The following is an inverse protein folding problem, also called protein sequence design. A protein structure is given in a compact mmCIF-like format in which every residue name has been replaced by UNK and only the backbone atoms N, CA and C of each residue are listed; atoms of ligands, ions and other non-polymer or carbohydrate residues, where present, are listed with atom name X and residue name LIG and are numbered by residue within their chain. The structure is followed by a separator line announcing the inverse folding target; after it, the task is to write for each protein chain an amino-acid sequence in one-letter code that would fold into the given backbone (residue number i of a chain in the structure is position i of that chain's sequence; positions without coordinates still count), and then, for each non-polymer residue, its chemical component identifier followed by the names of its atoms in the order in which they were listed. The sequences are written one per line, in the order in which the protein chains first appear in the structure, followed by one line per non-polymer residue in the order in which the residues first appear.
data_IF_806612049474
#
_entry.id   IF_806612049474
#
_cell.length_a   1.000
_cell.length_b   1.000
_cell.length_c   1.000
_cell.angle_alpha   90.00
_cell.angle_beta   90.00
_cell.angle_gamma   90.00
#
_symmetry.space_group_name_H-M   'P 1'
#
loop_
_entity.id
_entity.type
_entity.pdbx_description
1 polymer ?
#
# COMPACT_ATOMS: atom_id res chain seq x y z
N UNK A 1 58.78 -0.46 33.84
CA UNK A 1 57.41 -0.16 33.49
C UNK A 1 56.91 -1.58 32.78
N UNK A 2 56.22 -2.59 33.54
CA UNK A 2 55.89 -3.84 33.41
C UNK A 2 54.32 -3.66 32.69
N UNK A 3 54.22 -3.49 31.38
CA UNK A 3 52.68 -3.85 30.67
C UNK A 3 51.93 -5.08 31.04
N UNK A 4 51.37 -5.34 32.45
CA UNK A 4 50.24 -6.18 32.79
C UNK A 4 49.29 -6.57 32.00
N UNK A 5 49.56 -7.63 31.25
CA UNK A 5 48.81 -8.47 30.32
C UNK A 5 47.42 -8.53 30.50
N UNK A 6 47.29 -9.02 31.70
CA UNK A 6 46.13 -9.01 32.27
C UNK A 6 45.61 -7.72 33.08
N UNK A 7 45.73 -6.92 33.05
CA UNK A 7 45.08 -5.73 32.69
C UNK A 7 43.76 -5.62 31.84
N UNK A 8 43.98 -5.41 30.82
CA UNK A 8 42.71 -5.68 29.71
C UNK A 8 41.92 -6.57 30.19
N UNK A 9 41.89 -8.18 29.77
CA UNK A 9 40.81 -8.90 30.32
C UNK A 9 40.51 -8.47 31.61
N UNK A 10 41.19 -8.08 32.80
CA UNK A 10 40.43 -7.80 34.39
C UNK A 10 39.12 -6.85 33.93
N UNK A 11 39.69 -5.46 33.20
CA UNK A 11 39.22 -3.99 32.80
C UNK A 11 37.52 -5.04 31.87
N UNK A 12 37.45 -6.00 30.94
CA UNK A 12 36.51 -5.83 30.24
C UNK A 12 35.65 -6.92 30.88
N UNK A 13 36.16 -7.62 32.39
CA UNK A 13 35.59 -9.04 32.83
C UNK A 13 34.41 -7.97 33.51
N UNK A 14 34.95 -6.91 34.41
CA UNK A 14 34.63 -6.17 35.30
C UNK A 14 33.26 -4.96 34.81
N UNK A 15 33.71 -4.67 33.46
CA UNK A 15 32.65 -3.82 32.93
C UNK A 15 31.62 -4.66 32.53
N UNK A 16 31.84 -5.92 32.12
CA UNK A 16 30.75 -6.73 31.75
C UNK A 16 29.96 -7.32 33.00
N UNK A 17 30.84 -7.73 34.25
CA UNK A 17 30.03 -7.77 35.51
C UNK A 17 29.08 -6.18 36.10
N UNK A 18 29.66 -5.40 35.62
CA UNK A 18 28.94 -3.62 36.44
C UNK A 18 28.13 -3.64 35.16
N UNK A 19 27.75 -3.97 33.92
CA UNK A 19 26.88 -3.62 33.03
C UNK A 19 25.68 -4.91 33.55
N UNK A 20 26.02 -6.01 33.91
CA UNK A 20 25.32 -7.05 33.94
C UNK A 20 24.60 -6.90 35.08
N UNK A 21 25.20 -6.73 36.22
CA UNK A 21 24.63 -6.13 37.51
C UNK A 21 23.73 -4.74 37.38
N UNK A 22 24.28 -3.63 36.85
CA UNK A 22 23.44 -2.32 36.01
C UNK A 22 21.75 -3.39 35.82
N UNK A 23 22.16 -3.85 34.84
CA UNK A 23 20.55 -4.43 34.17
C UNK A 23 19.98 -5.61 35.21
N UNK A 24 20.72 -6.42 35.87
CA UNK A 24 19.83 -6.87 36.91
C UNK A 24 19.23 -6.11 38.01
N UNK A 25 19.67 -5.05 38.26
CA UNK A 25 19.43 -4.33 39.05
C UNK A 25 18.30 -3.38 38.56
N UNK A 26 18.10 -3.62 37.21
CA UNK A 26 16.73 -2.66 36.72
C UNK A 26 15.83 -3.65 36.68
N UNK A 27 15.83 -4.95 36.33
CA UNK A 27 14.98 -5.70 36.49
C UNK A 27 14.15 -6.23 37.63
N UNK A 28 14.71 -5.90 38.69
CA UNK A 28 14.62 -6.74 39.89
C UNK A 28 13.41 -6.63 40.39
N UNK A 29 12.02 -7.25 40.52
CA UNK A 29 11.04 -7.15 41.03
C UNK A 29 10.58 -6.42 42.31
N UNK A 30 10.09 -5.22 42.33
CA UNK A 30 9.49 -4.64 43.62
C UNK A 30 10.67 -3.67 44.03
N UNK A 31 12.18 -3.75 42.87
CA UNK A 31 13.05 -2.89 43.81
C UNK A 31 13.94 -2.10 42.80
N UNK A 32 13.47 -2.54 41.37
CA UNK A 32 14.59 -1.97 40.57
C UNK A 32 13.70 -0.45 40.25
N UNK A 33 15.26 0.02 39.18
CA UNK A 33 15.11 1.37 38.91
C UNK A 33 13.95 1.40 37.17
N UNK A 34 14.64 0.20 36.77
CA UNK A 34 13.21 0.34 35.84
C UNK A 34 12.45 -0.03 36.02
N UNK A 35 10.98 0.29 36.35
CA UNK A 35 9.85 0.32 36.92
C UNK A 35 9.03 -0.74 36.14
N UNK A 36 8.98 -1.54 36.88
CA UNK A 36 7.70 -2.78 36.11
C UNK A 36 6.45 -2.03 36.00
N UNK A 37 6.24 -0.87 36.57
CA UNK A 37 4.76 0.36 36.32
C UNK A 37 4.95 0.45 34.72
N UNK A 38 4.80 -0.77 34.10
CA UNK A 38 3.99 -0.47 32.65
C UNK A 38 3.86 -1.78 31.89
N UNK A 39 4.01 -2.99 32.28
CA UNK A 39 3.42 -4.24 32.05
C UNK A 39 1.79 -4.52 31.88
N UNK A 40 1.04 -3.97 33.27
CA UNK A 40 -0.50 -3.95 33.62
C UNK A 40 -1.07 -2.74 32.62
N UNK A 41 -0.45 -1.83 32.16
CA UNK A 41 -1.58 -0.77 31.26
C UNK A 41 -1.96 -1.56 30.07
N UNK A 42 -0.64 -2.44 29.14
CA UNK A 42 -0.66 -3.13 28.11
C UNK A 42 -1.79 -4.53 28.19
N UNK A 43 -3.43 -3.92 28.39
CA UNK A 43 -4.36 -4.75 28.68
C UNK A 43 -4.71 -5.87 27.18
N UNK A 44 -4.16 -5.30 26.49
CA UNK A 44 -3.50 -6.35 25.26
C UNK A 44 -3.02 -5.55 24.16
N UNK A 45 -1.63 -6.16 24.06
CA UNK A 45 -0.98 -5.85 22.66
C UNK A 45 -1.81 -5.62 21.53
N UNK A 46 -2.88 -5.92 21.17
CA UNK A 46 -3.76 -6.33 19.87
C UNK A 46 -4.82 -5.67 20.19
N UNK A 47 -5.05 -4.99 21.50
CA UNK A 47 -6.66 -4.21 21.96
C UNK A 47 -6.58 -2.79 20.57
N UNK A 48 -7.85 -2.66 20.44
CA UNK A 48 -7.89 -1.15 19.70
C UNK A 48 -7.21 0.13 19.89
N UNK A 49 -6.52 0.47 19.21
CA UNK A 49 -5.83 1.55 19.50
C UNK A 49 -6.30 2.90 19.06
N UNK A 50 -6.76 4.03 20.04
CA UNK A 50 -7.36 5.25 19.67
C UNK A 50 -6.20 6.00 18.31
N UNK A 51 -6.98 6.27 17.12
CA UNK A 51 -6.28 6.78 15.77
C UNK A 51 -5.83 8.27 16.76
N UNK A 52 -4.68 8.56 15.37
CA UNK A 52 -4.21 10.11 16.10
C UNK A 52 -5.37 11.02 15.59
N UNK A 53 -6.16 10.88 14.68
CA UNK A 53 -7.38 12.25 14.64
C UNK A 53 -8.50 11.40 15.14
N UNK A 54 -9.38 12.21 15.19
CA UNK A 54 -11.30 11.95 14.99
C UNK A 54 -11.10 11.52 13.93
N UNK A 55 -12.33 9.83 13.48
CA UNK A 55 -12.91 9.89 12.67
C UNK A 55 -13.48 10.99 11.92
N UNK A 56 -13.81 11.29 10.65
CA UNK A 56 -15.32 11.66 10.24
C UNK A 56 -15.70 11.07 9.51
N UNK A 57 -15.19 9.91 8.60
CA UNK A 57 -16.30 8.60 8.24
C UNK A 57 -16.64 7.57 9.03
N UNK A 58 -17.45 7.37 9.72
CA UNK A 58 -18.30 6.05 10.18
C UNK A 58 -18.16 4.18 9.67
N UNK A 59 -18.34 4.25 8.19
CA UNK A 59 -18.53 3.63 7.33
C UNK A 59 -17.43 3.48 6.02
N UNK A 60 -17.21 2.49 5.56
CA UNK A 60 -16.43 2.62 4.13
C UNK A 60 -16.92 1.09 4.05
N UNK A 61 -17.48 1.38 2.21
CA UNK A 61 -18.35 0.51 1.89
C UNK A 61 -17.14 0.37 0.47
N UNK A 62 -16.24 -0.69 0.14
CA UNK A 62 -15.16 -0.68 -0.79
C UNK A 62 -15.45 -2.15 -1.59
N UNK A 63 -15.38 -1.26 -2.78
CA UNK A 63 -15.62 -2.29 -3.88
C UNK A 63 -14.46 -3.02 -5.11
N UNK A 64 -13.97 -3.77 -4.63
CA UNK A 64 -13.02 -3.99 -5.71
C UNK A 64 -13.56 -5.33 -6.89
N UNK A 65 -13.52 -3.82 -8.22
CA UNK A 65 -14.40 -4.84 -9.50
C UNK A 65 -13.50 -5.67 -10.11
N UNK A 66 -13.07 -6.28 -9.66
CA UNK A 66 -12.04 -7.78 -10.36
C UNK A 66 -13.35 -8.12 -11.73
N UNK A 67 -12.73 -8.15 -12.82
CA UNK A 67 -13.68 -8.68 -13.71
C UNK A 67 -14.47 -7.75 -14.32
N UNK A 68 -14.92 -6.98 -13.74
CA UNK A 68 -16.15 -5.59 -14.63
C UNK A 68 -15.06 -5.20 -15.46
N UNK A 69 -16.22 -4.13 -16.82
CA UNK A 69 -15.63 -3.30 -17.61
C UNK A 69 -14.60 -2.55 -17.20
N UNK A 70 -13.55 -2.53 -18.15
CA UNK A 70 -12.32 -1.53 -18.13
C UNK A 70 -12.20 -0.04 -18.10
N UNK A 71 -11.40 0.21 -16.65
CA UNK A 71 -11.89 2.18 -16.77
C UNK A 71 -12.06 2.65 -17.99
N UNK A 72 -10.97 2.49 -18.79
CA UNK A 72 -10.67 2.65 -20.29
C UNK A 72 -12.21 2.86 -21.21
N UNK A 73 -13.55 2.01 -20.69
CA UNK A 73 -14.55 2.13 -20.98
C UNK A 73 -15.96 2.68 -20.32
N UNK A 74 -15.38 3.39 -19.19
CA UNK A 74 -16.45 3.55 -18.24
C UNK A 74 -16.14 5.54 -17.78
N UNK A 75 -15.14 6.00 -17.49
CA UNK A 75 -14.88 6.97 -17.01
C UNK A 75 -13.39 7.73 -17.61
N UNK A 76 -12.16 7.01 -17.69
CA UNK A 76 -10.84 7.50 -18.26
C UNK A 76 -10.71 7.45 -19.58
N UNK A 77 -11.45 8.73 -20.30
CA UNK A 77 -11.20 8.33 -21.98
C UNK A 77 -9.49 9.13 -21.98
N UNK A 78 -9.29 8.43 -22.95
CA UNK A 78 -8.04 8.41 -23.38
C UNK A 78 -7.92 8.96 -24.93
N UNK A 79 -8.00 10.20 -25.29
CA UNK A 79 -8.13 10.90 -26.76
C UNK A 79 -7.15 9.87 -27.41
N UNK A 80 -5.74 10.09 -27.21
CA UNK A 80 -4.53 9.32 -27.41
C UNK A 80 -4.91 8.35 -28.25
N UNK A 81 -5.31 7.09 -27.02
CA UNK A 81 -5.42 5.82 -27.50
C UNK A 81 -6.36 6.17 -28.62
N UNK A 82 -7.83 6.55 -28.39
CA UNK A 82 -8.41 6.67 -30.00
C UNK A 82 -7.86 7.02 -30.78
N UNK A 83 -6.99 7.82 -30.65
CA UNK A 83 -6.52 8.54 -32.22
C UNK A 83 -5.86 6.75 -32.65
N UNK A 84 -4.74 6.53 -31.87
CA UNK A 84 -3.62 5.26 -32.36
C UNK A 84 -4.46 3.89 -32.04
N UNK A 85 -6.05 3.39 -32.28
CA UNK A 85 -6.55 2.54 -32.69
C UNK A 85 -6.31 1.71 -33.90
N UNK A 86 -5.83 0.64 -33.22
CA UNK A 86 -5.07 -0.04 -34.54
C UNK A 86 -4.12 -0.57 -34.84
N UNK A 87 -3.61 0.67 -34.11
CA UNK A 87 -1.31 0.83 -34.24
C UNK A 87 -0.47 -0.36 -33.77
N UNK A 88 0.19 -0.56 -33.55
CA UNK A 88 0.92 -1.27 -32.93
C UNK A 88 1.74 -0.21 -31.66
N UNK A 89 1.69 -1.30 -30.54
CA UNK A 89 1.86 -0.35 -29.33
C UNK A 89 3.43 0.39 -29.57
N UNK A 90 3.52 1.65 -29.14
CA UNK A 90 5.24 2.52 -29.79
C UNK A 90 5.82 1.80 -28.98
N UNK A 91 7.08 2.41 -29.05
CA UNK A 91 8.44 1.50 -29.15
C UNK A 91 8.55 2.19 -26.92
N UNK A 92 8.27 3.48 -27.18
CA UNK A 92 7.89 3.93 -25.81
C UNK A 92 8.21 3.15 -24.49
N UNK A 93 6.99 2.20 -24.73
CA UNK A 93 6.12 1.88 -24.26
C UNK A 93 6.44 0.50 -23.84
N UNK A 94 6.85 -0.43 -24.81
CA UNK A 94 7.25 -1.79 -25.16
C UNK A 94 8.01 -1.77 -24.58
N UNK A 95 9.64 -1.66 -24.21
CA UNK A 95 10.64 -1.81 -24.01
C UNK A 95 11.09 -1.97 -22.41
N UNK A 96 9.61 -1.36 -21.63
CA UNK A 96 9.78 -2.37 -19.95
C UNK A 96 8.25 -3.15 -19.63
N UNK A 97 7.86 -3.51 -20.86
CA UNK A 97 6.32 -4.20 -20.67
C UNK A 97 7.34 -5.76 -20.67
N UNK A 98 6.75 -6.32 -19.18
CA UNK A 98 6.32 -7.88 -18.64
C UNK A 98 5.05 -8.14 -19.39
N UNK A 99 4.93 -9.03 -20.22
CA UNK A 99 3.66 -10.00 -20.92
C UNK A 99 3.93 -11.40 -20.31
N UNK A 100 3.02 -11.51 -19.40
CA UNK A 100 2.27 -13.24 -19.11
C UNK A 100 2.08 -13.61 -19.57
N UNK A 101 1.57 -13.57 -21.47
CA UNK A 101 1.04 -14.28 -22.70
C UNK A 101 1.76 -14.11 -23.58
N UNK A 102 2.70 -15.60 -23.86
CA UNK A 102 3.34 -15.69 -24.70
C UNK A 102 3.31 -15.14 -26.49
N UNK A 103 1.75 -14.71 -26.67
CA UNK A 103 1.43 -13.87 -28.34
C UNK A 103 1.99 -12.62 -27.82
N UNK A 104 2.69 -12.28 -27.29
CA UNK A 104 3.46 -10.60 -27.41
C UNK A 104 1.93 -9.76 -27.44
N UNK A 105 2.38 -8.39 -27.72
CA UNK A 105 1.60 -7.45 -27.15
C UNK A 105 0.84 -6.80 -28.93
N UNK A 106 -0.46 -7.38 -29.15
CA UNK A 106 -1.34 -6.55 -30.19
C UNK A 106 -1.64 -5.11 -29.76
N UNK A 107 -2.10 -5.35 -31.58
CA UNK A 107 -2.44 -3.60 -32.18
C UNK A 107 -3.48 -2.68 -30.45
N UNK A 108 -2.95 -1.49 -30.61
CA UNK A 108 -4.04 -0.73 -29.29
C UNK A 108 -5.35 -0.82 -30.00
N UNK A 109 -5.72 -1.69 -28.66
CA UNK A 109 -7.30 -1.27 -28.80
C UNK A 109 -7.98 -0.08 -27.93
N UNK A 110 -8.61 0.59 -28.75
CA UNK A 110 -9.56 2.01 -28.08
C UNK A 110 -11.14 1.13 -28.19
N UNK A 111 -12.08 1.88 -27.16
CA UNK A 111 -12.96 1.48 -26.92
C UNK A 111 -14.23 2.47 -27.79
N UNK A 112 -15.10 1.89 -28.27
CA UNK A 112 -15.87 2.41 -29.49
C UNK A 112 -17.14 3.62 -28.67
N UNK A 113 -16.95 3.41 -27.56
CA UNK A 113 -17.78 4.68 -26.73
C UNK A 113 -18.32 5.80 -26.84
N UNK A 114 -18.95 6.40 -26.88
CA UNK A 114 -19.19 7.79 -26.80
C UNK A 114 -19.15 8.69 -25.00
N UNK A 115 -18.34 9.70 -25.62
CA UNK A 115 -17.38 10.32 -23.98
C UNK A 115 -18.37 11.56 -24.00
N UNK A 116 -18.61 11.72 -23.02
CA UNK A 116 -19.09 13.84 -22.59
C UNK A 116 -18.69 13.66 -21.24
N UNK A 117 -18.00 14.88 -21.21
CA UNK A 117 -17.87 15.58 -19.81
C UNK A 117 -19.54 15.98 -18.63
N UNK A 118 -19.46 16.16 -17.28
CA UNK A 118 -20.64 15.86 -16.82
C UNK A 118 -20.10 16.99 -15.64
N UNK A 119 -20.89 17.53 -14.96
CA UNK A 119 -20.76 18.54 -13.30
C UNK A 119 -19.66 19.82 -13.77
N UNK A 120 -19.47 20.59 -12.94
CA UNK A 120 -18.75 21.81 -12.59
C UNK A 120 -17.15 20.85 -12.66
N UNK A 121 -16.49 19.52 -11.90
CA UNK A 121 -15.50 18.87 -12.19
C UNK A 121 -15.40 18.89 -13.92
N UNK A 122 -16.05 19.15 -15.37
CA UNK A 122 -15.90 18.22 -16.18
C UNK A 122 -15.12 16.57 -16.61
N UNK A 123 -15.84 16.22 -15.39
CA UNK A 123 -15.17 14.67 -15.54
C UNK A 123 -15.84 14.05 -16.52
N UNK A 124 -15.02 13.20 -17.23
CA UNK A 124 -15.25 12.19 -18.44
C UNK A 124 -16.18 11.08 -17.63
N UNK A 125 -17.41 10.71 -18.65
CA UNK A 125 -18.55 10.08 -18.33
C UNK A 125 -18.45 9.26 -20.05
N UNK A 126 -18.34 7.59 -20.21
CA UNK A 126 -18.74 7.04 -21.22
C UNK A 126 -20.52 6.91 -21.02
N UNK A 127 -20.98 6.55 -22.40
CA UNK A 127 -22.28 6.45 -22.78
C UNK A 127 -22.85 5.12 -21.56
N UNK A 128 -22.00 4.05 -21.42
CA UNK A 128 -22.38 2.52 -20.57
C UNK A 128 -22.63 3.18 -19.13
N UNK A 129 -22.49 4.28 -18.22
CA UNK A 129 -22.57 5.06 -17.01
C UNK A 129 -23.43 6.43 -16.72
N UNK A 130 -24.52 6.49 -17.92
CA UNK A 130 -25.07 7.43 -17.44
C UNK A 130 -25.62 8.07 -16.10
N UNK A 131 -26.38 6.82 -15.84
CA UNK A 131 -26.86 7.26 -13.92
C UNK A 131 -25.68 7.82 -13.20
N UNK A 132 -24.65 7.19 -13.17
CA UNK A 132 -23.56 7.28 -12.31
C UNK A 132 -22.99 8.95 -13.09
N UNK A 133 -22.77 9.28 -14.40
CA UNK A 133 -22.56 10.52 -14.27
C UNK A 133 -22.73 11.61 -14.08
N UNK A 134 -24.56 11.85 -13.47
CA UNK A 134 -25.57 12.38 -12.73
C UNK A 134 -24.82 12.96 -11.86
N UNK A 135 -23.59 11.99 -10.62
CA UNK A 135 -22.91 11.90 -9.73
C UNK A 135 -21.80 12.89 -9.91
N UNK A 136 -21.06 13.55 -11.49
CA UNK A 136 -19.50 13.86 -11.15
C UNK A 136 -19.20 14.51 -10.27
N UNK A 137 -19.22 15.62 -9.98
CA UNK A 137 -19.15 16.03 -8.67
C UNK A 137 -19.00 15.86 -6.98
N UNK A 138 -19.79 14.84 -6.66
CA UNK A 138 -19.37 13.81 -5.85
C UNK A 138 -18.67 12.48 -5.94
N UNK A 139 -18.00 12.55 -7.10
CA UNK A 139 -17.01 11.23 -7.37
C UNK A 139 -15.75 11.70 -6.87
N UNK A 140 -14.44 11.38 -6.18
CA UNK A 140 -13.37 11.86 -6.84
C UNK A 140 -12.77 10.92 -7.39
N UNK A 141 -11.68 10.94 -8.57
CA UNK A 141 -11.54 10.09 -8.98
C UNK A 141 -9.11 10.25 -9.00
N UNK A 142 -8.67 9.06 -8.13
CA UNK A 142 -7.42 8.68 -8.14
C UNK A 142 -6.72 8.21 -9.01
N UNK A 143 -6.34 8.80 -10.36
CA UNK A 143 -5.73 8.50 -11.47
C UNK A 143 -4.67 8.13 -11.58
N UNK A 144 -3.61 8.26 -10.25
CA UNK A 144 -2.15 8.27 -9.80
C UNK A 144 -1.49 6.91 -9.59
N UNK A 145 -2.36 5.76 -9.93
CA UNK A 145 -2.08 4.30 -9.32
C UNK A 145 -0.56 3.88 -10.17
N UNK A 146 0.44 3.09 -10.00
CA UNK A 146 1.38 2.46 -10.94
C UNK A 146 1.59 1.40 -10.29
N UNK A 147 1.78 0.36 -11.01
CA UNK A 147 2.16 -1.08 -10.89
C UNK A 147 3.02 -1.89 -11.50
N UNK A 148 3.35 -2.95 -10.96
CA UNK A 148 4.95 -3.47 -11.97
C UNK A 148 4.44 -4.68 -12.61
N UNK A 149 3.04 -5.19 -12.65
CA UNK A 149 2.70 -6.12 -12.82
C UNK A 149 1.83 -6.20 -14.26
N UNK A 150 1.85 -7.03 -15.39
CA UNK A 150 0.88 -6.28 -16.52
C UNK A 150 -0.26 -7.51 -15.99
N UNK A 151 -0.61 -8.28 -15.08
CA UNK A 151 -1.84 -9.19 -15.10
C UNK A 151 -2.78 -8.51 -13.71
N UNK A 152 -3.52 -8.69 -13.89
CA UNK A 152 -5.10 -8.66 -12.84
C UNK A 152 -4.60 -8.95 -11.50
N UNK A 153 -4.12 -10.09 -11.62
CA UNK A 153 -3.41 -10.98 -10.28
C UNK A 153 -2.58 -10.34 -9.53
N UNK A 154 -1.23 -9.80 -10.10
CA UNK A 154 -0.16 -9.10 -9.66
C UNK A 154 -0.23 -7.97 -9.16
N UNK A 155 -1.46 -6.97 -10.13
CA UNK A 155 -1.76 -5.60 -9.65
C UNK A 155 -3.38 -5.89 -8.46
N UNK A 156 -3.81 -6.76 -8.04
CA UNK A 156 -5.10 -7.33 -7.34
C UNK A 156 -3.90 -7.13 -6.02
N UNK A 157 -2.99 -8.11 -5.68
CA UNK A 157 -1.66 -8.44 -4.59
C UNK A 157 -1.02 -7.37 -4.29
N UNK A 158 -0.74 -6.51 -5.37
CA UNK A 158 0.03 -5.19 -4.98
C UNK A 158 -1.16 -4.33 -3.76
N UNK A 159 -2.46 -4.27 -4.41
CA UNK A 159 -3.39 -3.15 -4.36
C UNK A 159 -3.77 -3.43 -2.46
N UNK A 160 -4.05 -4.82 -2.43
CA UNK A 160 -4.41 -4.91 -0.93
C UNK A 160 -3.39 -5.15 -0.31
N UNK A 161 -1.90 -5.86 -0.92
CA UNK A 161 -0.91 -5.86 0.67
C UNK A 161 0.04 -5.07 0.27
N UNK A 162 0.08 -4.26 -0.56
CA UNK A 162 1.02 -3.38 -0.87
C UNK A 162 2.41 -3.79 -1.41
N UNK A 163 2.33 -5.19 -1.41
CA UNK A 163 3.45 -5.94 -1.87
C UNK A 163 3.52 -7.16 -2.79
N UNK A 164 4.18 -7.83 -3.40
CA UNK A 164 3.86 -8.84 -4.33
C UNK A 164 4.67 -10.62 -3.29
N UNK A 165 4.99 -10.22 -2.43
CA UNK A 165 4.70 -11.45 -1.57
C UNK A 165 3.85 -11.62 -0.68
N UNK A 166 3.02 -13.38 -0.70
CA UNK A 166 1.96 -13.38 -0.23
C UNK A 166 2.41 -13.77 1.38
N UNK A 167 0.90 -13.52 2.23
CA UNK A 167 1.28 -13.40 3.94
C UNK A 167 1.68 -12.33 4.27
N UNK A 168 1.75 -10.83 3.43
CA UNK A 168 1.38 -9.40 4.07
C UNK A 168 -0.07 -9.42 4.42
N UNK A 169 -0.06 -8.35 5.63
CA UNK A 169 -1.37 -8.18 6.24
C UNK A 169 -2.31 -7.06 4.67
N UNK A 170 -3.66 -7.32 4.40
CA UNK A 170 -4.30 -6.58 3.70
C UNK A 170 -5.16 -5.30 3.90
N UNK A 171 -5.15 -5.29 3.15
CA UNK A 171 -6.31 -3.28 2.88
C UNK A 171 -7.63 -3.62 3.90
N UNK A 172 -7.56 -2.84 5.62
CA UNK A 172 -7.87 -3.16 6.23
C UNK A 172 -8.25 -4.06 7.24
N UNK A 173 -7.01 -4.63 7.50
CA UNK A 173 -6.24 -5.50 8.62
C UNK A 173 -5.97 -4.90 9.77
N UNK A 174 -6.31 -3.74 9.63
CA UNK A 174 -5.83 -2.63 10.82
C UNK A 174 -6.85 -1.51 10.93
N UNK A 175 -8.24 -2.25 10.35
CA UNK A 175 -9.61 -1.75 10.47
C UNK A 175 -9.82 -2.22 12.07
N UNK A 176 -10.36 -1.16 12.95
CA UNK A 176 -11.33 -1.54 14.60
C UNK A 176 -12.70 -1.46 14.54
#
# INVERSE_FOLDING_TARGET
MTHDHNARRRFLVNAGYGLGAFAFSGVLPGGGFISSVQAADYLDPLAPKQPHHTPKAKAVIWLHMAGAPSTLDLFDYKPELVKLHGQPLPDSFSKNLKTATDGGVGALYATKRSWKQYGESGAWFSDLVPNLAQHADKICFLKGSKTEGSTHVIASLKLHTSGLVPGRPALGSWIQ
#
